data_IF_647220797252
#
_entry.id   IF_647220797252
#
_cell.length_a   1.000
_cell.length_b   1.000
_cell.length_c   1.000
_cell.angle_alpha   90.00
_cell.angle_beta   90.00
_cell.angle_gamma   90.00
#
_symmetry.space_group_name_H-M   'P 1'
#
loop_
_entity.id
_entity.type
_entity.pdbx_description
1 polymer ?
#
# COMPACT_ATOMS: atom_id res chain seq x y z
N UNK A 1 -10.35 -0.63 16.00
CA UNK A 1 -10.67 0.39 17.20
C UNK A 1 -11.33 1.20 16.45
N UNK A 2 -12.92 1.74 17.39
CA UNK A 2 -13.78 2.55 16.82
C UNK A 2 -13.31 3.45 16.51
N UNK A 3 -13.76 3.37 15.08
CA UNK A 3 -13.20 5.16 14.57
C UNK A 3 -14.34 6.12 14.91
N UNK A 4 -13.76 6.86 16.84
CA UNK A 4 -14.30 8.11 17.03
C UNK A 4 -13.92 9.02 16.11
N UNK A 5 -15.45 9.66 15.35
CA UNK A 5 -15.62 10.64 15.07
C UNK A 5 -14.66 11.90 15.29
N UNK A 6 -13.40 12.06 15.35
CA UNK A 6 -12.63 13.19 15.84
C UNK A 6 -13.09 14.17 14.98
N UNK A 7 -13.88 14.76 15.75
CA UNK A 7 -14.34 16.37 15.89
C UNK A 7 -12.75 17.23 15.18
N UNK A 8 -12.46 17.66 13.83
CA UNK A 8 -11.75 18.16 13.81
C UNK A 8 -11.69 19.67 14.04
N UNK A 9 -10.91 20.09 14.89
CA UNK A 9 -11.01 21.15 15.29
C UNK A 9 -10.20 21.94 14.00
N UNK A 10 -10.15 22.12 13.24
CA UNK A 10 -9.30 22.53 11.54
C UNK A 10 -9.77 23.40 10.22
N UNK A 11 -8.83 23.98 9.89
CA UNK A 11 -9.58 24.63 8.39
C UNK A 11 -10.93 23.82 8.06
N UNK A 12 -11.94 24.47 7.39
CA UNK A 12 -13.09 23.59 7.03
C UNK A 12 -12.62 23.30 5.27
N UNK A 13 -12.71 22.36 4.97
CA UNK A 13 -12.41 22.07 3.86
C UNK A 13 -13.21 22.51 2.72
N UNK A 14 -12.87 23.41 1.54
CA UNK A 14 -13.69 24.32 0.53
C UNK A 14 -14.34 23.06 0.22
N UNK A 15 -15.93 22.72 -0.16
CA UNK A 15 -16.73 22.27 -1.01
C UNK A 15 -16.20 21.89 -2.09
N UNK A 16 -16.94 20.47 -2.72
CA UNK A 16 -16.32 19.44 -3.74
C UNK A 16 -16.81 20.61 -5.14
N UNK A 17 -18.03 21.78 -4.97
CA UNK A 17 -18.46 22.38 -5.95
C UNK A 17 -17.63 24.16 -5.90
N UNK A 18 -16.61 24.54 -5.10
CA UNK A 18 -16.49 25.66 -5.28
C UNK A 18 -15.26 25.26 -5.72
N UNK A 19 -14.52 26.56 -7.00
CA UNK A 19 -13.62 27.05 -7.46
C UNK A 19 -12.60 26.68 -6.47
N UNK A 20 -12.43 27.59 -5.10
CA UNK A 20 -11.39 27.57 -4.28
C UNK A 20 -10.73 26.31 -4.44
N UNK A 21 -11.49 25.18 -4.13
CA UNK A 21 -11.64 23.37 -4.06
C UNK A 21 -10.28 23.10 -5.55
N UNK A 22 -11.25 23.80 -6.59
CA UNK A 22 -10.28 23.18 -7.50
C UNK A 22 -8.86 24.38 -7.96
N UNK A 23 -9.24 25.42 -7.39
CA UNK A 23 -7.57 25.85 -7.48
C UNK A 23 -6.46 25.10 -6.65
N UNK A 24 -6.81 24.65 -5.35
CA UNK A 24 -5.41 24.42 -4.88
C UNK A 24 -5.49 22.85 -5.40
N UNK A 25 -6.28 22.17 -5.70
CA UNK A 25 -5.83 20.88 -5.97
C UNK A 25 -5.11 21.04 -7.46
N UNK A 26 -5.28 21.71 -8.45
CA UNK A 26 -4.42 22.30 -9.42
C UNK A 26 -2.84 22.76 -9.44
N UNK A 27 -3.04 23.68 -8.23
CA UNK A 27 -1.35 24.11 -7.55
C UNK A 27 -0.75 23.10 -6.89
N UNK A 28 -1.49 22.08 -6.55
CA UNK A 28 -0.70 20.50 -5.65
C UNK A 28 -0.22 19.54 -6.98
N UNK A 29 -0.92 19.61 -8.17
CA UNK A 29 -0.71 18.93 -8.76
C UNK A 29 0.13 19.35 -9.92
N UNK A 30 0.22 20.90 -10.07
CA UNK A 30 1.76 21.53 -10.66
C UNK A 30 2.66 20.69 -9.60
N UNK A 31 3.06 21.11 -8.50
CA UNK A 31 3.64 21.10 -7.30
C UNK A 31 4.38 19.15 -7.57
N UNK A 32 3.53 18.62 -7.81
CA UNK A 32 3.78 16.89 -8.19
C UNK A 32 4.68 16.64 -9.29
N UNK A 33 3.75 17.82 -10.73
CA UNK A 33 4.39 17.10 -12.11
C UNK A 33 6.07 17.63 -12.06
N UNK A 34 6.34 18.96 -11.54
CA UNK A 34 7.51 19.41 -11.71
C UNK A 34 9.14 19.13 -10.60
N UNK A 35 8.53 18.45 -9.49
CA UNK A 35 9.14 17.43 -8.82
C UNK A 35 9.30 16.36 -8.48
N UNK A 36 8.39 15.91 -9.75
CA UNK A 36 8.21 14.02 -10.05
C UNK A 36 9.79 13.27 -9.76
N UNK A 37 10.73 14.14 -9.83
CA UNK A 37 12.15 13.63 -10.15
C UNK A 37 13.03 13.37 -8.69
N UNK A 38 12.22 14.35 -7.60
CA UNK A 38 12.90 14.22 -6.20
C UNK A 38 11.90 14.11 -5.03
N UNK A 39 11.61 13.02 -4.80
CA UNK A 39 9.96 12.82 -3.55
C UNK A 39 10.36 13.74 -2.96
N UNK A 40 11.90 14.06 -1.76
CA UNK A 40 11.94 14.81 -0.98
C UNK A 40 11.90 15.94 -1.22
N UNK A 41 12.19 16.85 -2.67
CA UNK A 41 11.86 18.68 -2.54
C UNK A 41 10.23 18.64 -2.77
N UNK A 42 9.74 17.34 -3.53
CA UNK A 42 8.34 17.36 -3.54
C UNK A 42 7.29 17.29 -2.48
N UNK A 43 8.34 16.35 -1.24
CA UNK A 43 7.39 16.36 0.28
C UNK A 43 7.67 17.44 0.81
N UNK A 44 8.95 18.33 0.54
CA UNK A 44 9.24 19.68 1.00
C UNK A 44 8.47 20.81 0.22
N UNK A 45 8.15 20.78 -0.74
CA UNK A 45 7.24 21.88 -1.51
C UNK A 45 5.79 21.61 -1.18
N UNK A 46 5.30 20.18 -1.29
CA UNK A 46 3.55 20.15 -0.71
C UNK A 46 3.22 21.05 0.99
N UNK A 47 4.57 20.40 2.03
CA UNK A 47 4.45 20.72 3.04
C UNK A 47 4.58 22.64 3.61
N UNK A 48 5.25 23.31 2.31
CA UNK A 48 5.19 24.24 2.61
C UNK A 48 4.47 25.11 2.16
N UNK A 49 3.41 24.29 1.11
CA UNK A 49 2.18 25.38 0.16
C UNK A 49 1.70 26.54 1.00
N UNK A 50 1.93 27.94 0.55
CA UNK A 50 1.72 28.96 1.19
C UNK A 50 -0.06 29.17 1.41
N UNK A 51 -1.01 28.28 1.13
CA UNK A 51 -2.26 28.44 1.84
C UNK A 51 -2.69 27.06 2.71
N UNK A 52 -1.49 26.72 3.10
CA UNK A 52 -1.70 24.95 4.17
C UNK A 52 -2.58 25.99 5.27
N UNK A 53 -2.57 26.86 5.98
CA UNK A 53 -3.67 26.99 6.86
C UNK A 53 -4.96 27.40 6.31
N UNK A 54 -4.69 27.56 5.66
CA UNK A 54 -6.99 27.76 4.84
C UNK A 54 -7.39 26.73 4.69
N UNK A 55 -6.66 25.58 4.70
CA UNK A 55 -7.65 24.07 4.37
C UNK A 55 -6.86 22.86 4.54
N UNK A 56 -7.57 21.85 5.09
CA UNK A 56 -7.03 20.89 5.90
C UNK A 56 -5.86 19.93 4.98
N UNK A 57 -4.83 21.46 4.73
CA UNK A 57 -3.55 20.42 3.46
C UNK A 57 -3.46 18.92 3.54
N UNK A 58 -2.99 18.55 4.34
CA UNK A 58 -2.82 17.08 4.37
C UNK A 58 -3.59 16.17 3.47
N UNK A 59 -5.21 16.41 4.19
CA UNK A 59 -6.24 15.35 3.22
C UNK A 59 -6.13 15.98 2.15
N UNK A 60 -5.94 17.54 1.40
CA UNK A 60 -5.95 17.70 0.08
C UNK A 60 -4.43 16.90 -0.73
N UNK A 61 -3.59 16.90 0.10
CA UNK A 61 -2.25 16.89 -0.67
C UNK A 61 -2.60 15.30 -0.95
N UNK A 62 -2.97 14.56 0.48
CA UNK A 62 -3.35 12.79 0.08
C UNK A 62 -4.39 12.44 -1.30
N UNK A 63 -5.79 13.34 -1.45
CA UNK A 63 -6.60 13.24 -2.07
C UNK A 63 -5.89 13.23 -3.47
N UNK A 64 -4.89 14.38 -3.97
CA UNK A 64 -4.01 14.47 -4.91
C UNK A 64 -3.76 13.68 -5.49
N UNK A 65 -3.05 13.31 -4.08
CA UNK A 65 -1.78 12.15 -4.50
C UNK A 65 -2.29 11.15 -5.41
N UNK A 66 -3.45 10.44 -4.37
CA UNK A 66 -4.35 9.08 -4.47
C UNK A 66 -5.24 9.50 -6.09
N UNK A 67 -5.79 10.84 -5.97
CA UNK A 67 -6.30 11.38 -7.85
C UNK A 67 -5.18 10.81 -8.68
N UNK A 68 -4.01 11.17 -8.74
CA UNK A 68 -2.88 10.66 -9.65
C UNK A 68 -2.69 9.22 -9.84
N UNK A 69 -2.50 8.64 -8.34
CA UNK A 69 -2.26 7.44 -8.61
C UNK A 69 -3.23 6.30 -9.53
N UNK A 70 -4.06 6.36 -8.78
CA UNK A 70 -5.52 6.10 -9.25
C UNK A 70 -6.34 6.21 -10.82
N UNK A 71 -5.36 7.72 -11.20
CA UNK A 71 -5.78 8.17 -12.70
C UNK A 71 -6.10 6.72 -13.80
N UNK A 72 -7.10 6.75 -14.61
CA UNK A 72 -7.45 5.88 -15.78
C UNK A 72 -7.32 6.53 -16.62
N UNK A 73 -6.73 5.71 -17.71
CA UNK A 73 -5.93 4.89 -18.32
C UNK A 73 -4.63 4.39 -17.27
N UNK A 74 -4.05 5.26 -16.99
CA UNK A 74 -2.56 5.50 -16.47
C UNK A 74 -2.01 6.60 -15.43
N UNK A 75 -1.52 6.05 -14.39
CA UNK A 75 -1.26 7.21 -13.27
C UNK A 75 -0.09 8.35 -14.34
N UNK A 76 -0.23 9.31 -14.18
CA UNK A 76 0.45 10.52 -14.90
C UNK A 76 2.28 10.33 -14.56
N UNK A 77 2.07 9.47 -13.54
CA UNK A 77 3.93 8.81 -12.86
C UNK A 77 3.87 7.95 -12.65
N UNK A 78 5.11 7.28 -12.44
CA UNK A 78 5.23 6.11 -12.18
C UNK A 78 4.58 5.63 -10.75
N UNK A 79 3.91 4.73 -10.45
CA UNK A 79 3.21 4.24 -9.09
C UNK A 79 3.91 4.28 -7.83
N UNK A 80 5.56 4.42 -8.23
CA UNK A 80 6.47 4.14 -6.93
C UNK A 80 6.73 5.60 -6.33
N UNK A 81 6.59 6.42 -7.06
CA UNK A 81 7.04 7.69 -7.15
C UNK A 81 5.91 8.16 -6.16
N UNK A 82 4.78 7.92 -5.78
CA UNK A 82 3.21 8.33 -4.63
C UNK A 82 4.22 7.52 -3.46
N UNK A 83 3.84 6.05 -3.63
CA UNK A 83 3.94 5.78 -2.47
C UNK A 83 5.71 5.62 -2.13
N UNK A 84 6.66 6.28 -2.09
CA UNK A 84 7.94 7.19 -1.99
C UNK A 84 7.43 7.87 -1.31
N UNK A 85 7.50 9.13 -2.16
CA UNK A 85 6.58 10.83 -1.54
C UNK A 85 5.67 10.49 -0.10
N UNK A 86 4.59 9.28 -0.12
CA UNK A 86 3.72 9.16 0.87
C UNK A 86 4.82 9.04 2.21
N UNK A 87 5.56 8.18 2.02
CA UNK A 87 7.00 7.58 3.50
C UNK A 87 7.73 8.68 3.79
N UNK A 88 8.01 10.09 2.45
CA UNK A 88 8.34 10.89 3.08
C UNK A 88 7.94 11.67 3.98
N UNK A 89 6.57 12.07 3.39
CA UNK A 89 5.49 12.87 4.27
C UNK A 89 4.61 12.52 5.74
N UNK A 90 4.87 11.25 5.70
CA UNK A 90 5.01 10.48 7.31
C UNK A 90 6.00 10.82 8.27
N UNK A 91 6.97 11.44 7.81
CA UNK A 91 8.12 12.20 8.93
C UNK A 91 7.37 13.43 9.42
N UNK A 92 6.28 14.12 8.99
CA UNK A 92 5.73 15.02 9.67
C UNK A 92 4.65 14.15 10.48
N UNK A 93 4.19 14.45 11.63
CA UNK A 93 3.69 14.40 13.02
C UNK A 93 2.10 13.80 12.31
N UNK A 94 1.40 14.60 11.45
CA UNK A 94 0.29 15.05 11.24
C UNK A 94 -0.13 14.10 10.25
N UNK A 95 0.66 13.26 8.99
CA UNK A 95 0.68 12.66 7.67
C UNK A 95 -0.09 11.37 8.02
N UNK A 96 0.59 10.44 9.04
CA UNK A 96 0.60 9.04 9.58
C UNK A 96 -1.15 8.82 9.57
N UNK A 97 -1.75 9.59 10.57
CA UNK A 97 -3.17 9.62 10.75
C UNK A 97 -3.69 9.82 9.57
N UNK A 98 -3.61 10.51 8.35
CA UNK A 98 -4.55 10.97 6.99
C UNK A 98 -4.27 9.60 6.37
N UNK A 99 -3.30 9.53 5.94
CA UNK A 99 -2.94 8.43 5.50
C UNK A 99 -3.66 7.17 5.69
N UNK A 100 -3.86 6.27 7.13
CA UNK A 100 -4.53 5.06 7.65
C UNK A 100 -5.85 5.75 7.26
N UNK A 101 -6.70 6.71 7.69
CA UNK A 101 -7.98 6.98 7.61
C UNK A 101 -8.49 7.04 5.92
N UNK A 102 -7.25 6.97 4.94
CA UNK A 102 -7.63 6.79 3.31
C UNK A 102 -7.62 5.70 3.44
N UNK A 103 -6.59 4.70 3.98
CA UNK A 103 -6.17 3.14 3.50
C UNK A 103 -7.63 2.53 4.30
N UNK A 104 -7.88 2.91 5.39
CA UNK A 104 -9.47 2.50 5.82
C UNK A 104 -10.72 2.76 5.08
N UNK A 105 -10.80 4.17 4.47
CA UNK A 105 -11.57 4.60 3.52
C UNK A 105 -12.02 3.87 1.85
N UNK A 106 -10.33 3.43 1.52
CA UNK A 106 -10.37 2.69 0.57
C UNK A 106 -11.21 1.18 1.03
N UNK A 107 -10.46 0.52 1.59
CA UNK A 107 -10.65 -0.37 2.16
C UNK A 107 -12.35 -0.87 2.17
N UNK A 108 -13.66 -0.21 2.68
CA UNK A 108 -14.58 0.03 3.07
C UNK A 108 -15.08 0.37 1.61
N UNK A 109 -14.77 0.98 0.66
CA UNK A 109 -15.24 0.99 -0.84
C UNK A 109 -14.80 0.46 -1.50
N UNK A 110 -13.69 -0.61 -1.67
CA UNK A 110 -12.79 -1.32 -2.15
C UNK A 110 -14.10 -2.15 -3.54
N UNK A 111 -15.35 -2.65 -2.96
CA UNK A 111 -16.51 -3.08 -3.88
C UNK A 111 -17.06 -2.71 -5.42
N UNK A 112 -16.71 -1.57 -4.77
CA UNK A 112 -16.84 -0.34 -5.91
C UNK A 112 -15.70 -0.25 -6.86
N UNK A 113 -14.48 -0.34 -6.17
CA UNK A 113 -13.47 0.21 -6.91
C UNK A 113 -13.06 -0.20 -8.05
N UNK A 114 -12.44 0.11 -9.10
CA UNK A 114 -12.07 -0.34 -10.96
C UNK A 114 -10.88 -1.43 -10.18
N UNK A 115 -10.86 -2.28 -11.07
CA UNK A 115 -10.04 -3.59 -10.76
C UNK A 115 -8.36 -3.33 -10.45
N UNK A 116 -7.91 -1.91 -11.84
CA UNK A 116 -7.05 -1.61 -11.90
C UNK A 116 -6.54 -0.74 -10.98
N UNK A 117 -7.70 -0.10 -10.33
CA UNK A 117 -7.33 0.97 -8.91
C UNK A 117 -6.96 -0.05 -7.99
N UNK A 118 -7.55 -1.10 -7.92
CA UNK A 118 -7.39 -2.14 -6.84
C UNK A 118 -5.85 -2.73 -6.56
N UNK A 119 -5.69 -3.19 -7.92
CA UNK A 119 -4.13 -3.81 -8.10
C UNK A 119 -3.05 -2.73 -7.59
N UNK A 120 -3.24 -0.84 -7.94
CA UNK A 120 -2.62 -0.40 -7.67
C UNK A 120 -2.53 0.00 -6.24
N UNK A 121 -3.71 -0.24 -5.44
CA UNK A 121 -3.70 -0.01 -3.85
C UNK A 121 -2.86 -0.76 -3.11
N UNK A 122 -3.28 -2.08 -3.93
CA UNK A 122 -2.84 -3.42 -3.19
C UNK A 122 -0.89 -3.14 -3.15
N UNK A 123 -0.36 -2.54 -4.19
CA UNK A 123 0.85 -2.44 -4.60
C UNK A 123 1.49 -1.20 -3.55
N UNK A 124 0.49 -0.08 -3.87
CA UNK A 124 1.20 1.41 -2.54
C UNK A 124 0.77 0.96 -1.45
N UNK A 125 -0.27 -0.09 -0.77
CA UNK A 125 -0.28 -0.45 0.21
C UNK A 125 0.41 -1.57 0.85
N UNK A 126 1.10 -2.60 0.22
CA UNK A 126 2.15 -3.26 0.45
C UNK A 126 3.45 -3.04 0.68
N UNK A 127 3.82 -2.12 -0.06
CA UNK A 127 5.10 -1.21 -0.15
C UNK A 127 5.26 0.25 1.00
N UNK A 128 4.12 0.74 1.18
CA UNK A 128 3.87 1.84 2.28
C UNK A 128 4.38 0.44 4.00
N UNK A 129 3.39 -0.75 3.91
CA UNK A 129 3.60 -1.61 5.03
C UNK A 129 5.50 -1.91 5.24
N UNK A 130 5.92 -2.12 3.97
CA UNK A 130 7.43 -2.83 4.42
C UNK A 130 7.83 -1.99 4.76
N UNK A 131 7.44 -0.66 4.31
CA UNK A 131 8.64 0.69 5.80
C UNK A 131 8.20 1.11 6.76
N UNK A 132 7.06 0.54 7.51
CA UNK A 132 6.84 0.72 8.85
C UNK A 132 6.41 -0.97 9.49
N UNK A 133 7.47 -1.54 9.26
CA UNK A 133 7.82 -2.90 10.04
C UNK A 133 6.39 -3.52 9.86
N UNK A 134 5.58 -4.29 9.06
CA UNK A 134 3.99 -4.41 8.94
C UNK A 134 3.04 -4.12 9.58
N UNK A 135 3.26 -2.71 10.57
CA UNK A 135 2.28 -2.40 11.86
C UNK A 135 1.10 -1.80 11.34
N UNK A 136 -0.19 -2.84 11.09
CA UNK A 136 -1.33 -2.47 11.05
C UNK A 136 -1.94 -2.98 11.97
N UNK A 137 -3.60 -2.39 12.41
CA UNK A 137 -4.68 -2.91 13.00
C UNK A 137 -5.31 -4.10 12.16
N UNK A 138 -4.45 -5.27 11.69
CA UNK A 138 -5.77 -5.92 11.01
C UNK A 138 -6.76 -7.02 11.56
N UNK A 139 -6.80 -7.07 12.53
CA UNK A 139 -8.15 -7.39 13.41
C UNK A 139 -8.97 -6.58 12.83
N UNK A 140 -8.91 -4.95 12.65
CA UNK A 140 -9.77 -4.23 12.19
C UNK A 140 -10.59 -4.61 10.53
N UNK A 141 -9.64 -5.60 9.81
CA UNK A 141 -10.45 -5.86 8.87
C UNK A 141 -10.60 -7.55 8.89
N UNK A 142 -10.61 -8.22 9.79
CA UNK A 142 -11.39 -9.45 10.39
C UNK A 142 -12.39 -9.87 9.24
N UNK A 143 -13.05 -9.36 8.99
CA UNK A 143 -14.75 -8.88 8.41
C UNK A 143 -14.46 -9.91 6.73
N UNK A 144 -12.84 -9.53 6.37
CA UNK A 144 -13.01 -10.38 4.85
C UNK A 144 -12.81 -11.74 5.00
N UNK A 145 -12.03 -11.93 6.38
CA UNK A 145 -11.63 -13.77 6.65
C UNK A 145 -12.20 -14.37 5.50
N UNK A 146 -13.91 -14.73 5.95
CA UNK A 146 -15.20 -15.25 6.17
C UNK A 146 -15.28 -15.18 4.93
N UNK A 147 -15.31 -14.41 4.11
CA UNK A 147 -15.91 -13.69 3.00
C UNK A 147 -15.46 -15.30 1.77
N UNK A 148 -16.57 -14.85 0.61
CA UNK A 148 -15.90 -15.78 -0.60
C UNK A 148 -14.68 -15.40 -1.06
N UNK A 149 -14.04 -16.30 -1.03
CA UNK A 149 -12.59 -16.16 -2.36
C UNK A 149 -12.56 -15.27 -3.18
N UNK A 150 -13.63 -14.70 -3.93
CA UNK A 150 -13.42 -13.64 -5.23
C UNK A 150 -14.20 -12.21 -4.23
N UNK A 151 -14.58 -12.41 -3.08
CA UNK A 151 -14.96 -11.32 -2.44
C UNK A 151 -13.82 -9.95 -2.96
N UNK A 152 -14.01 -8.64 -3.50
CA UNK A 152 -12.90 -7.77 -3.34
C UNK A 152 -12.16 -7.47 -2.36
N UNK A 153 -12.57 -7.55 -1.07
CA UNK A 153 -12.03 -7.32 0.27
C UNK A 153 -11.33 -8.49 0.60
N UNK A 154 -11.38 -9.65 0.57
CA UNK A 154 -10.92 -10.72 0.44
C UNK A 154 -9.56 -10.59 -0.50
N UNK A 155 -10.23 -10.38 -1.50
CA UNK A 155 -8.71 -10.77 -2.40
C UNK A 155 -7.90 -9.70 -2.30
N UNK A 156 -8.37 -8.40 -1.87
CA UNK A 156 -7.56 -7.30 -1.53
C UNK A 156 -6.55 -7.72 -0.76
N UNK A 157 -6.89 -8.22 0.68
CA UNK A 157 -6.55 -8.30 1.57
C UNK A 157 -5.27 -9.37 1.65
N UNK A 158 -5.56 -10.62 0.55
CA UNK A 158 -5.30 -11.68 0.50
C UNK A 158 -3.75 -11.38 -0.86
N UNK A 159 -4.44 -10.67 -1.40
CA UNK A 159 -3.08 -10.20 -2.51
C UNK A 159 -2.18 -9.15 -1.49
N UNK A 160 -2.54 -8.12 -0.46
CA UNK A 160 -1.69 -7.60 0.06
C UNK A 160 -1.00 -8.37 0.90
N UNK A 161 -1.22 -9.49 1.64
CA UNK A 161 -0.40 -9.90 2.28
C UNK A 161 0.62 -11.43 2.10
N UNK A 162 -0.11 -11.85 0.59
CA UNK A 162 0.84 -12.44 -0.16
C UNK A 162 2.53 -11.20 -1.10
N UNK A 163 2.06 -9.81 -1.13
CA UNK A 163 2.77 -9.00 -1.73
C UNK A 163 3.81 -8.62 -0.30
N UNK A 164 3.06 -8.76 0.64
CA UNK A 164 3.95 -8.66 1.91
C UNK A 164 5.19 -9.98 2.08
N UNK A 165 4.95 -10.77 2.01
CA UNK A 165 5.50 -12.38 1.49
C UNK A 165 6.48 -11.90 0.53
N UNK A 166 6.90 -11.36 -0.10
CA UNK A 166 7.76 -10.99 -1.04
C UNK A 166 8.77 -9.82 -1.02
N UNK A 167 7.90 -9.04 -0.57
CA UNK A 167 9.17 -8.11 0.29
C UNK A 167 9.79 -8.47 2.13
N UNK A 168 9.50 -9.88 2.34
CA UNK A 168 9.68 -10.28 3.61
C UNK A 168 9.97 -11.83 3.73
N UNK A 169 9.39 -12.46 4.77
CA UNK A 169 9.43 -14.11 4.61
C UNK A 169 8.60 -14.40 5.17
N UNK A 170 8.20 -15.84 4.85
CA UNK A 170 6.82 -16.36 6.17
C UNK A 170 6.93 -15.85 7.29
N UNK A 171 7.70 -16.67 8.48
CA UNK A 171 7.59 -16.02 9.86
C UNK A 171 7.20 -14.60 9.97
N UNK A 172 7.74 -13.87 9.51
CA UNK A 172 7.63 -12.73 9.85
C UNK A 172 6.06 -12.20 9.82
N UNK A 173 5.44 -12.90 8.57
CA UNK A 173 3.92 -12.68 8.26
C UNK A 173 3.05 -13.17 10.10
N UNK A 174 3.49 -14.55 10.14
CA UNK A 174 2.68 -15.26 11.16
C UNK A 174 3.20 -14.70 12.63
N UNK A 175 3.78 -13.86 12.74
CA UNK A 175 3.92 -13.21 13.57
C UNK A 175 3.48 -12.09 13.40
N UNK A 176 2.97 -11.08 12.49
CA UNK A 176 2.60 -9.49 12.71
C UNK A 176 0.83 -9.71 12.28
N UNK A 177 0.30 -10.78 12.22
CA UNK A 177 -0.92 -11.16 11.35
C UNK A 177 -1.34 -12.33 12.44
N UNK A 178 -2.69 -11.50 12.87
CA UNK A 178 -3.75 -11.96 13.76
C UNK A 178 -4.03 -13.73 13.66
N UNK A 179 -4.30 -14.92 14.29
CA UNK A 179 -4.65 -16.60 14.01
C UNK A 179 -6.18 -16.52 12.98
N UNK A 180 -6.72 -15.54 13.21
CA UNK A 180 -7.89 -14.94 12.22
C UNK A 180 -7.13 -15.26 10.92
N UNK A 181 -6.18 -14.82 10.96
CA UNK A 181 -5.78 -14.57 9.19
C UNK A 181 -4.84 -15.75 8.59
N UNK A 182 -4.75 -16.77 9.39
CA UNK A 182 -3.85 -18.49 9.19
C UNK A 182 -4.09 -18.46 7.94
N UNK A 183 -5.21 -18.69 7.10
CA UNK A 183 -6.03 -19.28 5.90
C UNK A 183 -5.33 -18.23 4.74
N UNK A 184 -5.08 -16.90 5.62
CA UNK A 184 -4.60 -16.25 3.87
C UNK A 184 -3.43 -15.62 4.19
N UNK A 185 -2.33 -16.51 5.03
CA UNK A 185 -1.13 -16.53 5.17
C UNK A 185 -0.11 -17.73 3.80
N UNK A 186 0.27 -16.86 2.48
CA UNK A 186 0.48 -17.70 1.75
C UNK A 186 1.68 -18.72 2.32
N UNK A 187 1.69 -20.20 1.66
CA UNK A 187 2.30 -21.11 1.88
C UNK A 187 4.15 -20.58 1.65
N UNK A 188 4.46 -21.25 2.90
CA UNK A 188 6.09 -21.41 2.92
C UNK A 188 6.61 -21.88 1.54
N UNK A 189 7.13 -20.97 0.87
CA UNK A 189 7.99 -21.01 -0.68
C UNK A 189 9.53 -21.95 -0.25
N UNK A 190 8.84 -23.72 -0.62
CA UNK A 190 9.69 -24.47 -0.80
C UNK A 190 10.36 -24.67 -2.18
N UNK A 191 11.63 -25.36 -2.45
CA UNK A 191 11.98 -25.51 -4.17
C UNK A 191 11.23 -27.14 -3.77
N UNK A 192 10.30 -27.51 -4.91
CA UNK A 192 9.92 -28.52 -5.09
C UNK A 192 10.53 -29.01 -6.34
N UNK A 193 11.42 -30.37 -5.73
CA UNK A 193 12.28 -31.01 -7.69
C UNK A 193 11.01 -31.85 -7.90
N UNK A 194 10.69 -31.99 -9.14
CA UNK A 194 9.73 -32.93 -9.86
C UNK A 194 11.07 -33.82 -10.28
N UNK A 195 11.07 -34.98 -9.58
CA UNK A 195 11.91 -35.95 -9.77
C UNK A 195 10.73 -36.84 -10.31
N UNK A 196 10.69 -37.12 -11.57
CA UNK A 196 9.40 -37.81 -12.06
C UNK A 196 9.83 -39.00 -12.70
N UNK A 197 11.72 -39.29 -12.76
CA UNK A 197 12.21 -40.95 -12.67
C UNK A 197 12.77 -41.01 -11.68
N UNK A 198 12.13 -41.68 -10.78
CA UNK A 198 12.53 -42.83 -9.88
C UNK A 198 13.97 -43.16 -9.23
N UNK A 199 14.67 -43.11 -8.48
CA UNK A 199 16.30 -43.28 -7.81
C UNK A 199 17.76 -43.59 -8.90
N UNK A 200 17.33 -43.21 -10.04
CA UNK A 200 18.52 -42.96 -10.99
C UNK A 200 18.98 -41.23 -10.94
N UNK A 201 17.94 -40.38 -10.82
CA UNK A 201 18.20 -38.60 -10.87
C UNK A 201 18.49 -38.07 -9.39
N UNK A 202 17.97 -38.92 -8.64
CA UNK A 202 18.79 -38.83 -7.21
C UNK A 202 19.69 -39.35 -6.95
N UNK A 203 20.33 -40.20 -7.56
CA UNK A 203 22.34 -40.82 -7.21
C UNK A 203 23.15 -39.86 -8.32
N UNK A 204 22.32 -39.24 -9.73
CA UNK A 204 23.10 -38.16 -10.14
C UNK A 204 23.08 -36.94 -9.56
N UNK A 205 21.88 -36.38 -8.52
CA UNK A 205 21.60 -35.00 -7.88
C UNK A 205 23.07 -35.31 -7.00
N UNK A 206 22.92 -36.37 -5.96
CA UNK A 206 23.74 -36.60 -4.75
C UNK A 206 25.24 -36.48 -5.66
N UNK A 207 25.96 -37.35 -6.68
CA UNK A 207 26.87 -36.98 -7.09
C UNK A 207 27.10 -35.55 -7.83
N UNK A 208 26.42 -35.09 -8.06
CA UNK A 208 26.36 -33.51 -8.62
C UNK A 208 26.57 -32.82 -7.15
N UNK A 209 25.91 -32.56 -6.37
CA UNK A 209 26.02 -32.04 -5.19
C UNK A 209 27.59 -31.80 -4.70
N UNK A 210 27.50 -33.61 -4.79
CA UNK A 210 29.40 -33.78 -3.85
C UNK A 210 29.70 -33.20 -4.61
N UNK A 211 30.20 -33.39 -5.70
CA UNK A 211 31.42 -32.65 -7.30
C UNK A 211 31.28 -31.42 -6.57
N UNK A 212 30.49 -30.18 -6.52
CA UNK A 212 30.27 -29.10 -6.05
C UNK A 212 30.79 -29.06 -4.88
N UNK A 213 30.87 -29.54 -3.59
CA UNK A 213 30.99 -29.29 -2.67
C UNK A 213 32.85 -29.45 -2.51
N UNK A 214 33.13 -30.07 -3.43
CA UNK A 214 34.59 -31.00 -3.47
C UNK A 214 35.88 -29.88 -4.49
N UNK A 215 35.38 -29.27 -4.82
CA UNK A 215 36.53 -28.39 -5.48
C UNK A 215 36.86 -27.09 -4.45
#
# INVERSE_FOLDING_TARGET
MRLQVVYFKGPILPGAHSIERFLVEEELRWILDQEKRSRKKCAARLLDYEKRTLVPINYVILEVIFSQLFHLPDAPVRPIFYGSLLIELCKTKSMPQVIAQAAELFYQRIDTMQVACIDRLIDWFSYHMSNFEYRWSWSDWCDCVELDRLAPRHMFVREVVDRCMRFSYHQKLTEILPPEFGKMIPEKPVICYDLNDGILILQLAENFIFFLNFQ
#
